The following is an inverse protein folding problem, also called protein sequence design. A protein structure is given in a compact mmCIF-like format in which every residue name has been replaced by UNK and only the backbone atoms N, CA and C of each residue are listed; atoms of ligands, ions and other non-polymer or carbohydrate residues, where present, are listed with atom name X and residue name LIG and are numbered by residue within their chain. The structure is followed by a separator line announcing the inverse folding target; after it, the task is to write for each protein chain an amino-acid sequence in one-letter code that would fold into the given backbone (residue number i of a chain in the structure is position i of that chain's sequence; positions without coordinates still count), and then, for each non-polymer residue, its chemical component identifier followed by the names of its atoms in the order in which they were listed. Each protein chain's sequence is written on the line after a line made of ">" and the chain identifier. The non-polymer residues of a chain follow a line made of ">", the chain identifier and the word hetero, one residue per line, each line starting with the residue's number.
data_IF_844482915392
#
_entry.id   IF_844482915392
#
_cell.length_a   1.000
_cell.length_b   1.000
_cell.length_c   1.000
_cell.angle_alpha   90.00
_cell.angle_beta   90.00
_cell.angle_gamma   90.00
#
_symmetry.space_group_name_H-M   'P 1'
#
loop_
_entity.id
_entity.type
_entity.pdbx_description
1 polymer ?
#
# COMPACT_ATOMS: atom_id res chain seq x y z
N UNK A 1 -7.62 -27.42 -18.22
CA UNK A 1 -6.85 -28.23 -18.25
C UNK A 1 -5.70 -27.94 -17.92
N UNK A 2 -4.71 -28.08 -16.41
CA UNK A 2 -3.63 -27.34 -16.00
C UNK A 2 -2.61 -27.74 -16.82
N UNK A 3 -2.14 -26.43 -18.05
CA UNK A 3 -0.31 -26.99 -18.23
C UNK A 3 0.65 -26.80 -16.65
N UNK A 4 1.72 -28.00 -16.64
CA UNK A 4 2.20 -27.96 -15.50
C UNK A 4 2.68 -27.23 -14.65
N UNK A 5 3.13 -26.16 -15.06
CA UNK A 5 3.73 -25.31 -14.91
C UNK A 5 3.56 -23.24 -14.66
N UNK A 6 2.59 -23.13 -14.81
CA UNK A 6 1.93 -21.94 -14.62
C UNK A 6 1.41 -21.59 -13.16
N UNK A 7 1.96 -20.70 -12.92
CA UNK A 7 2.06 -19.61 -11.00
C UNK A 7 0.30 -19.39 -11.26
N UNK A 8 -0.96 -19.72 -10.88
CA UNK A 8 -2.10 -18.49 -11.04
C UNK A 8 -1.82 -17.51 -9.91
N UNK A 9 -1.96 -16.43 -10.13
CA UNK A 9 -1.70 -15.30 -8.91
C UNK A 9 -3.20 -14.81 -8.61
N UNK A 10 -3.97 -14.71 -7.92
CA UNK A 10 -4.89 -13.09 -7.98
C UNK A 10 -4.46 -11.81 -7.05
N UNK A 11 -4.79 -11.16 -7.71
CA UNK A 11 -4.72 -9.64 -7.29
C UNK A 11 -5.65 -9.28 -6.77
N UNK A 12 -6.58 -8.82 -5.59
CA UNK A 12 -7.58 -8.25 -5.20
C UNK A 12 -7.35 -6.51 -5.07
N UNK A 13 -8.09 -5.20 -5.57
CA UNK A 13 -7.85 -3.97 -6.02
C UNK A 13 -6.85 -3.97 -6.84
N UNK A 14 -6.99 -4.93 -7.74
CA UNK A 14 -6.19 -4.85 -8.82
C UNK A 14 -5.95 -3.52 -10.20
N UNK A 15 -7.06 -3.01 -10.01
CA UNK A 15 -7.44 -1.90 -10.77
C UNK A 15 -6.60 -0.53 -10.06
N UNK A 16 -6.73 -0.36 -8.75
CA UNK A 16 -6.12 0.38 -7.57
C UNK A 16 -4.21 0.64 -8.08
N UNK A 17 -4.16 1.91 -7.35
CA UNK A 17 -2.63 2.44 -7.62
C UNK A 17 -1.73 1.38 -7.39
N UNK A 18 -1.65 0.93 -6.17
CA UNK A 18 -0.58 -0.30 -5.70
C UNK A 18 -0.78 -1.61 -6.44
N UNK A 19 -1.81 -1.96 -6.78
CA UNK A 19 -2.58 -3.07 -7.83
C UNK A 19 -1.87 -3.50 -8.85
N UNK A 20 -2.38 -2.25 -9.73
CA UNK A 20 -2.04 -2.09 -11.32
C UNK A 20 -0.46 -2.30 -11.17
N UNK A 21 0.11 -1.51 -10.24
CA UNK A 21 1.75 -1.04 -10.86
C UNK A 21 1.95 -2.47 -9.86
N UNK A 22 2.19 -3.79 -9.04
CA UNK A 22 2.17 -4.64 -8.70
C UNK A 22 1.68 -5.82 -9.82
N UNK A 23 0.75 -6.09 -10.66
CA UNK A 23 0.38 -6.56 -12.14
C UNK A 23 1.49 -6.27 -13.02
N UNK A 24 1.51 -4.99 -13.06
CA UNK A 24 3.26 -4.31 -14.37
C UNK A 24 4.26 -4.83 -13.28
N UNK A 25 4.42 -5.18 -12.77
CA UNK A 25 5.68 -5.08 -12.15
C UNK A 25 5.98 -6.95 -12.31
N UNK A 26 4.76 -7.69 -11.59
CA UNK A 26 4.73 -9.29 -11.78
C UNK A 26 4.75 -9.77 -13.29
N UNK A 27 4.22 -9.01 -14.22
CA UNK A 27 4.47 -9.15 -15.90
C UNK A 27 5.81 -8.91 -16.49
N UNK A 28 6.21 -7.90 -15.92
CA UNK A 28 7.52 -7.71 -16.53
C UNK A 28 8.82 -8.36 -16.08
N UNK A 29 8.76 -8.34 -14.66
CA UNK A 29 9.61 -9.09 -13.84
C UNK A 29 9.24 -10.15 -12.57
N UNK A 30 9.15 -11.36 -13.33
CA UNK A 30 8.44 -12.28 -12.50
C UNK A 30 9.31 -13.08 -11.38
N UNK A 31 8.68 -13.56 -10.55
CA UNK A 31 9.93 -14.06 -9.23
C UNK A 31 10.49 -15.03 -10.02
N UNK A 32 11.62 -16.07 -9.97
CA UNK A 32 12.11 -16.73 -10.79
C UNK A 32 12.25 -18.22 -10.28
N UNK A 33 11.56 -18.57 -8.92
CA UNK A 33 10.66 -18.93 -8.13
C UNK A 33 9.43 -19.83 -8.74
N UNK A 34 8.49 -19.15 -9.43
CA UNK A 34 7.58 -18.81 -10.32
C UNK A 34 7.35 -19.79 -11.43
N UNK A 35 8.79 -20.58 -11.77
CA UNK A 35 9.04 -20.56 -12.78
C UNK A 35 8.42 -20.13 -13.94
N UNK A 36 7.68 -20.24 -15.16
CA UNK A 36 7.05 -19.06 -15.94
C UNK A 36 6.55 -17.93 -15.65
N UNK A 37 6.36 -17.25 -16.93
CA UNK A 37 5.35 -16.06 -16.68
C UNK A 37 4.07 -16.45 -16.28
N UNK A 38 3.51 -15.18 -14.74
CA UNK A 38 2.20 -16.22 -14.17
C UNK A 38 1.03 -15.92 -14.79
N UNK A 39 0.26 -16.63 -15.00
CA UNK A 39 -1.18 -15.94 -15.49
C UNK A 39 -2.26 -15.25 -13.80
N UNK A 40 -2.38 -14.02 -14.35
CA UNK A 40 -2.84 -12.76 -13.35
C UNK A 40 -4.50 -12.59 -13.61
N UNK A 41 -4.87 -13.17 -12.23
CA UNK A 41 -6.71 -12.35 -12.32
C UNK A 41 -6.80 -11.32 -11.22
N UNK A 42 -6.92 -10.29 -11.57
CA UNK A 42 -7.03 -9.06 -10.76
C UNK A 42 -9.03 -8.73 -10.98
N UNK A 43 -8.97 -8.22 -9.64
CA UNK A 43 -10.12 -8.05 -9.48
C UNK A 43 -10.52 -6.88 -8.62
N UNK A 44 -11.44 -6.08 -9.14
CA UNK A 44 -11.47 -4.52 -8.67
C UNK A 44 -13.06 -4.25 -8.90
N UNK A 45 -13.77 -3.12 -8.08
CA UNK A 45 -15.02 -2.72 -8.36
C UNK A 45 -15.26 -1.86 -9.67
N UNK A 46 -13.75 -1.48 -9.57
CA UNK A 46 -13.73 -0.52 -11.25
C UNK A 46 -13.37 -1.37 -12.36
N UNK A 47 -13.23 -0.74 -13.93
CA UNK A 47 -11.90 -1.44 -14.55
C UNK A 47 -10.96 -1.12 -14.29
N UNK A 48 -10.18 -2.03 -14.94
CA UNK A 48 -8.92 -2.42 -14.80
C UNK A 48 -8.46 -0.91 -16.09
N UNK A 49 -7.10 -0.45 -16.09
CA UNK A 49 -6.32 0.65 -16.83
C UNK A 49 -6.11 -0.44 -18.04
N UNK A 50 -6.09 -0.03 -19.04
CA UNK A 50 -6.31 -0.70 -20.79
C UNK A 50 -5.18 -1.30 -21.11
N UNK A 51 -4.13 -0.95 -20.64
CA UNK A 51 -2.81 -1.80 -20.98
C UNK A 51 -2.83 -3.39 -20.00
N UNK A 52 -3.26 -3.44 -18.46
CA UNK A 52 -3.67 -4.35 -18.06
C UNK A 52 -4.97 -5.11 -18.62
N UNK A 53 -5.47 -4.86 -18.62
CA UNK A 53 -7.24 -5.40 -19.58
C UNK A 53 -6.99 -5.95 -20.57
N UNK A 54 -6.26 -5.76 -21.79
CA UNK A 54 -5.43 -6.33 -22.99
C UNK A 54 -4.73 -6.98 -23.20
N UNK A 55 -3.73 -7.08 -22.00
CA UNK A 55 -2.87 -8.21 -21.89
C UNK A 55 -3.04 -9.62 -21.68
N UNK A 56 -2.84 -10.34 -22.29
CA UNK A 56 -3.31 -11.96 -22.46
C UNK A 56 -3.11 -12.76 -21.94
N UNK A 57 -2.11 -12.20 -20.58
CA UNK A 57 -2.02 -13.24 -19.10
C UNK A 57 -2.70 -12.97 -18.18
N UNK A 58 -3.71 -11.53 -18.29
CA UNK A 58 -4.66 -10.92 -17.05
C UNK A 58 -5.76 -11.73 -17.64
N UNK A 59 -6.79 -11.94 -16.46
CA UNK A 59 -8.19 -11.71 -16.57
C UNK A 59 -8.77 -11.26 -15.93
N UNK A 60 -9.65 -10.28 -16.27
CA UNK A 60 -10.10 -9.38 -14.88
C UNK A 60 -11.34 -9.42 -14.41
N UNK A 61 -11.67 -9.29 -13.30
CA UNK A 61 -13.01 -10.00 -12.72
C UNK A 61 -13.65 -8.72 -12.24
N UNK A 62 -14.65 -7.72 -12.26
CA UNK A 62 -15.36 -6.54 -12.19
C UNK A 62 -16.18 -6.69 -11.32
N UNK A 63 -16.43 -6.31 -9.76
CA UNK A 63 -17.57 -6.89 -8.82
C UNK A 63 -16.71 -6.30 -7.89
N UNK A 64 -18.02 -6.30 -6.61
CA UNK A 64 -17.22 -6.25 -5.23
C UNK A 64 -16.93 -7.80 -4.58
N UNK A 65 -16.12 -7.38 -3.44
CA UNK A 65 -15.21 -8.59 -3.15
C UNK A 65 -16.30 -9.64 -2.75
N UNK A 66 -17.50 -9.25 -1.71
CA UNK A 66 -18.06 -9.95 -1.28
C UNK A 66 -19.09 -11.20 -2.46
N UNK A 67 -19.22 -10.82 -3.31
CA UNK A 67 -19.92 -11.15 -4.51
C UNK A 67 -18.94 -12.73 -5.06
N UNK A 68 -18.01 -12.55 -4.51
CA UNK A 68 -16.77 -13.30 -5.69
C UNK A 68 -16.30 -14.53 -4.66
N UNK A 69 -16.87 -15.07 -4.05
CA UNK A 69 -16.60 -16.25 -3.33
C UNK A 69 -16.44 -17.51 -4.17
N UNK A 70 -16.79 -17.70 -5.25
CA UNK A 70 -16.83 -18.76 -6.57
C UNK A 70 -15.64 -18.69 -7.22
N UNK A 71 -15.03 -17.30 -7.12
CA UNK A 71 -13.79 -17.33 -8.05
C UNK A 71 -12.61 -17.88 -6.90
N UNK A 72 -12.81 -17.32 -5.76
CA UNK A 72 -11.92 -17.69 -4.94
C UNK A 72 -11.48 -18.77 -4.43
N UNK A 73 -12.72 -19.71 -4.67
CA UNK A 73 -12.70 -21.17 -4.38
C UNK A 73 -12.11 -21.67 -5.86
N UNK A 74 -12.05 -21.30 -6.74
CA UNK A 74 -11.21 -21.73 -7.90
C UNK A 74 -9.66 -21.97 -7.84
N UNK A 75 -9.07 -22.11 -7.13
CA UNK A 75 -7.81 -22.15 -6.29
C UNK A 75 -6.24 -21.30 -7.24
N UNK A 76 -5.69 -20.86 -6.41
CA UNK A 76 -4.82 -19.69 -6.38
C UNK A 76 -3.83 -19.98 -5.73
N UNK A 77 -2.57 -20.32 -6.36
CA UNK A 77 -1.48 -20.43 -5.84
C UNK A 77 -0.45 -19.24 -4.93
N UNK A 78 -1.38 -18.30 -5.36
CA UNK A 78 -0.80 -16.91 -4.85
C UNK A 78 -1.78 -15.54 -4.88
N UNK A 79 -1.77 -14.95 -3.35
CA UNK A 79 -2.77 -14.04 -3.55
C UNK A 79 -2.14 -12.77 -2.59
N UNK A 80 -2.51 -11.66 -3.41
CA UNK A 80 -2.12 -10.42 -3.09
C UNK A 80 -3.67 -9.84 -2.49
N UNK A 81 -3.73 -9.37 -1.26
CA UNK A 81 -5.29 -8.77 -1.60
C UNK A 81 -5.00 -7.97 -0.68
N UNK A 82 -5.42 -6.48 -1.86
CA UNK A 82 -5.33 -4.78 -1.95
C UNK A 82 -6.34 -4.61 -1.88
N UNK A 83 -7.37 -4.79 -2.02
CA UNK A 83 -8.81 -4.20 -2.24
C UNK A 83 -9.38 -3.62 -0.96
N UNK A 84 -9.54 -2.64 -0.57
CA UNK A 84 -10.11 -1.82 0.87
C UNK A 84 -10.49 -0.65 0.36
N UNK A 85 -11.81 -0.29 1.25
CA UNK A 85 -12.54 0.96 1.20
C UNK A 85 -11.26 1.69 1.99
N UNK A 86 -10.78 2.75 1.24
CA UNK A 86 -9.87 4.01 2.40
C UNK A 86 -10.07 4.24 3.64
N UNK A 87 -9.27 4.70 4.14
CA UNK A 87 -9.78 5.74 5.72
C UNK A 87 -10.72 6.98 5.50
N UNK A 88 -11.03 7.64 4.41
CA UNK A 88 -11.95 8.63 4.62
C UNK A 88 -13.41 8.25 4.64
N UNK A 89 -13.58 7.10 3.69
CA UNK A 89 -14.51 6.69 2.94
C UNK A 89 -15.11 5.73 4.39
N UNK A 90 -14.27 4.96 4.92
CA UNK A 90 -15.02 4.50 6.64
C UNK A 90 -15.23 5.28 7.34
N UNK A 91 -14.77 6.24 7.54
CA UNK A 91 -15.22 7.07 8.78
C UNK A 91 -15.94 7.73 8.01
N UNK A 92 -16.77 7.81 6.44
CA UNK A 92 -17.96 8.34 6.46
C UNK A 92 -19.26 7.47 6.20
N UNK A 93 -18.53 6.30 6.35
CA UNK A 93 -19.73 5.27 5.55
C UNK A 93 -19.18 4.06 7.13
N UNK A 94 -19.06 3.52 7.84
CA UNK A 94 -19.37 2.67 8.80
C UNK A 94 -19.77 1.35 8.24
N UNK A 95 -20.89 1.12 7.60
CA UNK A 95 -21.33 -0.03 7.41
C UNK A 95 -20.30 -0.18 5.69
N UNK A 96 -20.04 0.62 4.76
CA UNK A 96 -19.01 0.64 3.43
C UNK A 96 -18.00 -0.19 3.85
N UNK A 97 -17.26 0.51 4.95
CA UNK A 97 -15.83 -0.39 5.75
C UNK A 97 -16.08 -1.72 5.94
N UNK A 98 -16.68 -1.85 7.01
CA UNK A 98 -17.18 -3.00 6.62
C UNK A 98 -17.58 -3.87 5.97
N UNK A 99 -18.41 -3.87 5.14
CA UNK A 99 -18.55 -4.83 3.80
C UNK A 99 -17.52 -4.74 3.16
N UNK A 100 -16.70 -3.66 2.73
CA UNK A 100 -15.68 -3.91 1.81
C UNK A 100 -14.43 -4.68 2.42
N UNK A 101 -14.49 -4.13 4.03
CA UNK A 101 -12.74 -4.46 4.14
C UNK A 101 -12.87 -6.19 5.27
N UNK A 102 -13.64 -5.80 5.73
CA UNK A 102 -13.84 -7.17 6.99
C UNK A 102 -14.70 -7.93 6.16
N UNK A 103 -15.51 -7.88 6.14
CA UNK A 103 -16.46 -9.23 5.03
C UNK A 103 -16.48 -9.35 3.80
N UNK A 104 -15.21 -8.67 3.20
CA UNK A 104 -14.52 -8.57 1.42
C UNK A 104 -13.38 -9.93 1.93
N UNK A 105 -13.05 -9.28 2.85
CA UNK A 105 -11.61 -10.23 3.25
C UNK A 105 -11.99 -11.71 3.73
N UNK A 106 -12.91 -11.69 4.43
CA UNK A 106 -13.89 -13.06 5.03
C UNK A 106 -14.25 -14.11 3.93
N UNK A 107 -15.06 -13.79 2.91
CA UNK A 107 -15.34 -13.91 2.03
C UNK A 107 -13.93 -14.35 0.95
N UNK A 108 -12.85 -13.78 1.14
CA UNK A 108 -11.90 -14.34 0.02
C UNK A 108 -11.39 -15.71 1.10
N UNK A 109 -10.77 -15.12 2.22
CA UNK A 109 -10.55 -16.34 3.31
C UNK A 109 -11.34 -17.61 3.11
N UNK A 110 -12.56 -17.61 3.28
CA UNK A 110 -13.55 -18.86 2.60
C UNK A 110 -13.07 -19.41 1.70
N UNK A 111 -13.10 -19.09 0.74
CA UNK A 111 -13.21 -19.24 -0.87
C UNK A 111 -11.84 -19.83 -0.73
N UNK A 112 -10.50 -19.60 -0.15
CA UNK A 112 -9.39 -20.01 -0.32
C UNK A 112 -9.58 -21.01 0.69
N UNK A 113 -9.83 -21.24 1.78
CA UNK A 113 -10.25 -22.25 3.00
C UNK A 113 -10.89 -23.52 1.74
N UNK A 114 -11.75 -22.93 1.31
CA UNK A 114 -12.62 -24.20 0.35
C UNK A 114 -11.79 -24.77 -1.17
N UNK A 115 -10.73 -24.27 -1.34
CA UNK A 115 -10.11 -24.54 -2.71
C UNK A 115 -9.10 -25.22 -2.12
N UNK A 116 -8.12 -25.43 -0.67
CA UNK A 116 -7.91 -26.16 -0.07
C UNK A 116 -6.40 -26.55 -0.68
N UNK A 117 -6.24 -25.76 -1.35
CA UNK A 117 -4.77 -26.10 -2.23
C UNK A 117 -3.64 -24.89 -1.31
N UNK A 118 -3.87 -24.06 0.00
CA UNK A 118 -3.06 -23.41 0.70
C UNK A 118 -2.37 -22.19 0.42
N UNK A 119 -2.89 -21.24 -0.17
CA UNK A 119 -1.98 -20.70 -1.19
C UNK A 119 -0.99 -19.50 -0.66
N UNK A 120 -0.46 -19.11 -0.88
CA UNK A 120 0.22 -18.17 -0.03
C UNK A 120 -0.57 -16.45 -0.30
N UNK A 121 -0.61 -15.66 0.85
CA UNK A 121 -1.26 -14.87 0.66
C UNK A 121 -0.67 -13.85 1.45
N UNK A 122 -0.70 -12.51 0.83
CA UNK A 122 -0.17 -11.40 1.30
C UNK A 122 -0.90 -10.55 1.38
N UNK A 123 -1.31 -9.83 2.53
CA UNK A 123 -2.58 -8.62 3.15
C UNK A 123 -1.37 -7.39 2.94
N UNK A 124 -2.60 -6.58 2.34
CA UNK A 124 -1.83 -4.86 2.63
C UNK A 124 -2.61 -4.47 3.74
N UNK A 125 -2.17 -4.93 5.20
CA UNK A 125 -2.92 -3.60 6.46
C UNK A 125 -1.75 -2.42 6.33
N UNK A 126 -1.86 -1.88 7.46
CA UNK A 126 -1.73 -0.04 7.36
C UNK A 126 -1.50 0.37 8.52
N UNK A 127 -0.02 1.00 8.67
CA UNK A 127 0.26 1.87 9.53
C UNK A 127 -0.82 2.58 10.55
N UNK A 128 -1.97 2.61 10.40
CA UNK A 128 -3.28 2.90 10.75
C UNK A 128 -3.60 2.24 11.86
N UNK A 129 -2.85 0.99 11.99
CA UNK A 129 -3.23 0.25 13.08
C UNK A 129 -2.97 0.79 14.69
N UNK A 130 -2.25 1.45 14.17
CA UNK A 130 -1.26 2.31 15.40
C UNK A 130 -1.96 3.41 15.92
N UNK A 131 -2.01 4.05 17.21
CA UNK A 131 -2.26 5.59 17.53
C UNK A 131 -2.41 5.30 19.26
N UNK A 132 -2.96 6.30 20.03
CA UNK A 132 -2.66 6.37 20.75
C UNK A 132 -4.01 5.86 21.68
N UNK A 133 -3.83 5.31 23.23
CA UNK A 133 -4.99 4.85 23.68
C UNK A 133 -5.34 5.84 24.96
N UNK A 134 -6.27 6.24 25.55
CA UNK A 134 -6.48 6.65 27.08
C UNK A 134 -5.55 6.08 27.84
N UNK A 135 -5.02 6.97 28.46
CA UNK A 135 -4.12 6.40 29.27
C UNK A 135 -2.51 5.43 28.64
N UNK A 136 -2.78 5.44 27.43
CA UNK A 136 -1.55 4.68 26.54
C UNK A 136 -0.70 5.15 25.75
N UNK A 137 0.26 6.12 25.80
CA UNK A 137 1.12 7.15 25.22
C UNK A 137 1.31 5.90 24.04
N UNK A 138 1.09 6.34 22.36
CA UNK A 138 2.07 5.68 21.41
C UNK A 138 3.22 5.88 21.57
N UNK A 139 4.47 5.10 21.52
CA UNK A 139 5.63 5.32 21.53
C UNK A 139 6.07 6.43 20.16
N UNK A 140 7.11 6.90 20.27
CA UNK A 140 7.42 7.76 19.26
C UNK A 140 8.16 7.19 17.78
N UNK A 141 8.43 5.66 17.71
CA UNK A 141 8.52 4.96 17.07
C UNK A 141 8.08 3.68 17.36
N UNK A 142 7.10 3.42 16.29
CA UNK A 142 6.72 2.39 16.49
C UNK A 142 7.13 1.19 15.37
N UNK A 143 6.72 0.19 15.83
CA UNK A 143 7.23 -1.14 15.38
C UNK A 143 6.18 -2.76 15.29
N UNK A 144 6.57 -3.36 14.58
CA UNK A 144 5.46 -5.11 14.72
C UNK A 144 5.05 -5.25 16.20
N UNK A 145 5.65 -4.88 17.08
CA UNK A 145 5.54 -5.58 18.70
C UNK A 145 5.06 -4.42 19.29
N UNK A 146 4.89 -2.76 18.89
CA UNK A 146 3.76 -1.99 19.21
C UNK A 146 2.76 -2.68 19.55
N UNK A 147 1.86 -2.16 20.64
CA UNK A 147 0.97 -2.37 20.62
C UNK A 147 0.09 -1.78 19.93
N UNK A 148 -0.93 -2.36 19.35
CA UNK A 148 -2.18 -1.84 18.16
C UNK A 148 -3.17 -1.01 18.63
N UNK A 149 -3.59 0.36 18.04
CA UNK A 149 -4.27 0.76 19.35
C UNK A 149 -4.91 1.92 18.28
N UNK A 150 -5.77 0.99 16.91
CA UNK A 150 -6.54 2.14 15.70
C UNK A 150 -6.91 3.13 16.53
N UNK A 151 -6.90 3.79 16.03
CA UNK A 151 -8.08 5.41 16.19
C UNK A 151 -9.16 6.01 14.92
N UNK A 152 -9.37 5.20 14.09
CA UNK A 152 -9.81 4.83 12.91
C UNK A 152 -10.79 3.90 12.07
N UNK A 153 -12.16 3.90 11.87
CA UNK A 153 -12.46 2.95 11.71
C UNK A 153 -11.93 1.72 10.70
N UNK A 154 -11.58 2.54 9.77
CA UNK A 154 -10.30 1.43 8.80
C UNK A 154 -9.09 0.66 9.05
N UNK A 155 -8.33 1.56 10.36
CA UNK A 155 -7.38 1.25 11.25
C UNK A 155 -7.92 0.02 12.03
N UNK A 156 -8.98 -0.15 12.49
CA UNK A 156 -9.62 -0.89 13.14
C UNK A 156 -10.22 -2.25 12.36
N UNK A 157 -10.60 -2.26 11.07
CA UNK A 157 -10.70 -3.37 10.95
C UNK A 157 -9.68 -3.99 10.02
N UNK A 158 -8.86 -2.97 9.52
CA UNK A 158 -7.15 -3.71 9.22
C UNK A 158 -6.39 -4.63 10.55
N UNK A 159 -6.51 -4.43 11.01
CA UNK A 159 -5.99 -4.87 12.46
C UNK A 159 -6.95 -6.34 12.76
N UNK A 160 -8.24 -6.16 12.80
CA UNK A 160 -8.99 -7.58 12.65
C UNK A 160 -8.31 -8.22 11.81
N UNK A 161 -8.73 -8.14 10.48
CA UNK A 161 -8.06 -8.72 9.00
C UNK A 161 -6.66 -9.40 9.49
N UNK A 162 -5.83 -8.60 10.17
CA UNK A 162 -4.31 -9.28 10.68
C UNK A 162 -4.14 -10.47 11.31
N UNK A 163 -5.27 -10.65 12.51
CA UNK A 163 -5.81 -11.24 13.24
C UNK A 163 -6.37 -12.65 12.88
N UNK A 164 -7.52 -12.52 11.84
CA UNK A 164 -8.28 -13.37 11.11
C UNK A 164 -7.07 -13.99 10.28
N UNK A 165 -6.46 -13.52 9.48
CA UNK A 165 -5.42 -14.54 8.17
C UNK A 165 -4.28 -15.05 9.47
N UNK A 166 -3.89 -14.32 10.88
CA UNK A 166 -3.16 -15.33 11.40
C UNK A 166 -3.32 -16.60 11.65
N UNK A 167 -4.78 -16.65 12.42
CA UNK A 167 -5.87 -17.55 12.28
C UNK A 167 -6.06 -18.93 11.50
N UNK A 168 -6.25 -18.27 10.36
CA UNK A 168 -6.13 -19.08 8.77
C UNK A 168 -4.86 -19.72 8.51
N UNK A 169 -4.23 -19.03 8.99
CA UNK A 169 -2.77 -19.92 8.71
C UNK A 169 -2.69 -20.25 10.21
N UNK A 170 -2.66 -20.20 11.28
CA UNK A 170 -2.55 -21.16 12.28
C UNK A 170 -3.44 -22.89 12.02
N UNK A 171 -4.20 -22.15 11.14
CA UNK A 171 -5.38 -23.67 10.71
C UNK A 171 -4.50 -24.21 9.51
N UNK A 172 -3.69 -23.85 8.65
CA UNK A 172 -2.79 -23.98 8.46
C UNK A 172 -4.18 -24.41 6.76
N UNK A 173 -5.02 -23.28 6.05
CA UNK A 173 -5.81 -22.90 5.21
C UNK A 173 -5.33 -22.37 4.45
N UNK A 174 -4.05 -20.98 4.57
CA UNK A 174 -3.34 -20.67 3.93
C UNK A 174 -1.91 -20.31 4.62
N UNK A 175 -1.15 -19.88 3.66
CA UNK A 175 0.08 -19.47 4.07
C UNK A 175 0.03 -17.98 3.81
N UNK A 176 -0.62 -17.35 5.16
CA UNK A 176 -0.87 -15.65 5.14
C UNK A 176 0.37 -14.86 5.73
N UNK A 177 0.53 -13.93 5.30
CA UNK A 177 1.34 -12.49 5.58
C UNK A 177 0.45 -11.21 5.96
N UNK A 178 0.74 -10.90 6.54
CA UNK A 178 0.08 -9.27 6.79
C UNK A 178 1.20 -8.11 6.68
N UNK A 179 1.28 -7.36 5.83
CA UNK A 179 1.98 -6.20 5.58
C UNK A 179 1.81 -4.62 6.18
N UNK A 180 2.05 -4.69 7.29
CA UNK A 180 1.46 -2.83 7.68
C UNK A 180 2.52 -1.96 6.62
N UNK A 181 1.66 -0.89 5.40
CA UNK A 181 2.07 -0.78 4.73
C UNK A 181 2.16 0.73 5.27
N UNK A 182 3.34 1.46 4.97
CA UNK A 182 3.40 2.93 5.66
C UNK A 182 2.93 3.57 4.51
N UNK A 183 2.67 5.02 5.15
CA UNK A 183 1.91 6.57 4.02
C UNK A 183 2.89 6.18 2.53
N UNK A 184 1.92 5.68 1.32
CA UNK A 184 2.75 5.67 0.13
C UNK A 184 3.06 6.80 -0.40
N UNK A 185 3.82 7.62 -1.08
CA UNK A 185 4.14 8.88 -1.44
C UNK A 185 5.07 8.73 -2.53
N UNK A 186 5.16 9.20 -3.48
CA UNK A 186 4.50 9.97 -3.51
C UNK A 186 3.05 9.63 -4.92
N UNK A 187 2.06 9.99 -4.82
CA UNK A 187 0.77 8.93 -5.54
C UNK A 187 0.72 10.01 -6.76
N UNK A 188 0.16 9.49 -7.89
CA UNK A 188 -0.08 10.14 -9.34
C UNK A 188 -1.27 10.63 -8.70
N UNK A 189 -1.89 11.08 -9.88
CA UNK A 189 -3.43 11.74 -10.02
C UNK A 189 -4.25 12.98 -9.09
N UNK A 190 -5.30 13.57 -9.25
CA UNK A 190 -6.03 14.28 -8.26
C UNK A 190 -5.44 14.08 -6.78
N UNK A 191 -6.17 15.10 -5.80
CA UNK A 191 -5.51 15.00 -4.74
C UNK A 191 -7.29 14.38 -4.33
N UNK A 192 -7.19 13.50 -3.20
CA UNK A 192 -8.49 13.03 -2.48
C UNK A 192 -9.01 13.31 -1.29
N UNK A 193 -9.76 12.94 -0.28
CA UNK A 193 -9.99 13.61 0.41
C UNK A 193 -9.73 12.85 2.05
N UNK A 194 -8.75 11.92 1.47
CA UNK A 194 -8.37 11.42 2.69
C UNK A 194 -6.78 12.61 3.09
N UNK A 195 -7.07 12.40 4.98
CA UNK A 195 -5.87 13.39 5.33
C UNK A 195 -4.49 13.09 5.37
N UNK A 196 -4.27 12.09 4.76
CA UNK A 196 -2.54 11.52 4.51
C UNK A 196 -2.60 12.40 2.73
N UNK A 197 -3.48 12.73 2.00
CA UNK A 197 -3.35 13.11 0.75
C UNK A 197 -2.62 14.44 0.15
N UNK A 198 -2.11 14.81 1.48
CA UNK A 198 -1.27 16.59 1.29
C UNK A 198 0.20 16.03 1.48
N UNK A 199 1.08 14.62 1.64
CA UNK A 199 2.13 14.27 1.57
C UNK A 199 2.19 13.72 0.56
N UNK A 200 1.41 13.57 -0.40
CA UNK A 200 1.72 13.50 -1.88
C UNK A 200 1.65 15.20 -2.60
N UNK A 201 0.57 15.31 -2.36
CA UNK A 201 0.43 16.64 -2.82
C UNK A 201 1.13 18.26 -2.50
N UNK A 202 1.72 18.23 -1.58
CA UNK A 202 3.23 19.11 -1.42
C UNK A 202 4.78 18.43 -2.33
N UNK A 203 4.39 17.62 -2.91
CA UNK A 203 5.39 17.40 -3.98
C UNK A 203 4.58 17.31 -5.11
N UNK A 204 4.00 16.86 -5.39
CA UNK A 204 3.00 16.37 -6.94
C UNK A 204 2.60 17.60 -7.74
N UNK A 205 1.86 18.87 -6.88
CA UNK A 205 1.59 19.87 -7.43
C UNK A 205 2.81 20.73 -7.63
N UNK A 206 3.31 21.52 -6.63
CA UNK A 206 4.77 22.02 -7.55
C UNK A 206 5.04 21.46 -8.18
N UNK A 207 5.36 20.25 -8.28
CA UNK A 207 6.34 19.83 -9.82
C UNK A 207 5.54 19.51 -11.04
N UNK A 208 4.23 19.94 -11.12
CA UNK A 208 3.38 20.05 -11.98
C UNK A 208 2.92 21.52 -12.21
N UNK A 209 3.86 22.46 -11.66
CA UNK A 209 3.93 23.76 -11.77
C UNK A 209 2.54 24.38 -10.96
N UNK A 210 1.71 23.74 -10.12
CA UNK A 210 0.98 24.34 -9.35
C UNK A 210 1.40 24.71 -7.93
N UNK A 211 0.21 25.85 -7.31
CA UNK A 211 0.39 26.03 -5.65
C UNK A 211 0.20 24.82 -4.95
N UNK A 212 0.48 24.59 -3.98
CA UNK A 212 0.17 23.57 -3.05
C UNK A 212 0.12 24.16 -1.73
N UNK A 213 -1.06 23.82 -0.84
CA UNK A 213 -1.00 24.29 0.85
C UNK A 213 -1.02 23.19 1.31
N UNK A 214 0.47 23.05 2.31
CA UNK A 214 0.39 22.42 3.50
C UNK A 214 -0.16 22.59 5.01
N UNK A 215 -1.28 21.81 5.38
CA UNK A 215 -2.53 21.99 6.16
C UNK A 215 -1.44 21.82 7.87
N UNK A 216 -0.63 21.44 7.93
CA UNK A 216 0.25 21.15 9.13
C UNK A 216 1.43 21.71 9.50
N UNK A 217 2.26 21.66 10.33
CA UNK A 217 3.10 22.23 10.54
C UNK A 217 4.40 21.64 10.22
N UNK A 218 5.95 22.58 9.88
CA UNK A 218 6.56 21.98 8.94
C UNK A 218 7.70 20.66 10.32
N UNK A 219 7.32 20.27 11.55
CA UNK A 219 7.62 19.65 12.33
C UNK A 219 6.77 18.15 12.39
N UNK A 220 6.18 18.39 11.48
CA UNK A 220 5.24 17.29 11.35
C UNK A 220 6.28 16.11 10.94
N UNK A 221 5.89 15.00 11.62
CA UNK A 221 6.98 13.79 11.43
C UNK A 221 5.84 12.48 10.85
N UNK A 222 6.32 11.59 9.57
CA UNK A 222 5.34 10.49 9.31
C UNK A 222 6.45 9.46 8.62
N UNK A 223 6.10 8.11 9.01
CA UNK A 223 6.84 7.48 8.21
C UNK A 223 6.24 7.18 6.59
N UNK A 224 7.10 7.13 5.59
CA UNK A 224 6.54 7.13 4.32
C UNK A 224 7.28 6.30 3.60
N UNK A 225 6.68 5.73 2.33
CA UNK A 225 8.06 4.70 1.28
C UNK A 225 7.18 5.16 -0.02
N UNK A 226 7.61 5.23 -0.77
CA UNK A 226 7.53 4.71 -2.34
C UNK A 226 6.68 3.96 -2.82
N UNK A 227 6.01 4.28 -3.72
CA UNK A 227 5.28 2.88 -4.82
C UNK A 227 6.34 1.60 -5.45
N UNK A 228 7.35 2.04 -5.44
CA UNK A 228 7.82 1.38 -5.78
C UNK A 228 8.83 0.34 -4.88
N UNK A 229 8.97 0.88 -3.57
CA UNK A 229 9.60 0.10 -2.56
C UNK A 229 7.99 -0.57 -1.84
N UNK A 230 6.83 0.08 -2.03
CA UNK A 230 5.60 -0.97 -0.96
C UNK A 230 5.83 -2.42 -2.39
N UNK A 231 5.48 -2.23 -3.46
CA UNK A 231 5.51 -3.28 -4.17
C UNK A 231 6.87 -4.37 -4.41
N UNK A 232 7.80 -3.71 -4.09
CA UNK A 232 9.24 -4.68 -3.85
C UNK A 232 8.91 -5.70 -2.56
N UNK A 233 8.67 -4.97 -1.71
CA UNK A 233 8.01 -5.57 -0.27
C UNK A 233 6.84 -6.24 -0.32
N UNK A 234 6.11 -6.23 -1.26
CA UNK A 234 5.05 -7.44 -1.26
C UNK A 234 5.32 -8.04 -1.78
N UNK A 235 6.22 -8.39 -3.28
CA UNK A 235 6.34 -9.32 -3.66
C UNK A 235 7.94 -9.91 -2.93
N UNK A 236 8.20 -9.36 -2.05
CA UNK A 236 9.61 -9.86 -1.44
C UNK A 236 8.93 -10.63 -0.47
N UNK A 237 7.82 -9.84 0.56
CA UNK A 237 6.88 -11.25 1.48
C UNK A 237 6.25 -12.17 0.64
N UNK A 238 5.63 -12.32 -0.27
CA UNK A 238 5.16 -13.04 -1.27
C UNK A 238 6.13 -14.49 -1.51
N UNK A 239 7.69 -13.81 -1.73
CA UNK A 239 8.59 -15.08 -2.09
C UNK A 239 9.25 -15.90 -0.75
N UNK A 240 9.28 -15.01 0.51
CA UNK A 240 10.13 -15.35 1.65
C UNK A 240 9.58 -16.87 2.00
N UNK A 241 10.68 -17.28 2.50
CA UNK A 241 10.04 -18.78 2.89
C UNK A 241 9.22 -19.22 4.80
N UNK A 242 8.67 -19.43 4.69
CA UNK A 242 7.21 -19.69 6.07
C UNK A 242 8.47 -19.97 7.45
N UNK A 243 9.45 -20.80 6.94
CA UNK A 243 10.58 -20.87 8.05
C UNK A 243 11.30 -19.52 8.24
N UNK A 244 11.77 -18.66 7.61
CA UNK A 244 12.70 -17.39 7.39
C UNK A 244 11.64 -16.34 8.35
N UNK A 245 10.32 -16.41 8.14
CA UNK A 245 9.29 -15.40 8.28
C UNK A 245 8.80 -15.94 10.14
N UNK A 246 9.40 -17.15 10.33
CA UNK A 246 8.82 -17.62 11.47
C UNK A 246 7.41 -16.97 12.43
N UNK A 247 6.90 -15.92 12.12
CA UNK A 247 5.88 -15.03 12.19
C UNK A 247 4.90 -15.45 11.72
N UNK A 248 3.49 -15.17 12.31
CA UNK A 248 2.08 -15.10 11.55
C UNK A 248 1.30 -13.77 11.82
N UNK A 249 2.01 -12.96 12.55
CA UNK A 249 1.33 -11.76 12.96
C UNK A 249 2.13 -10.96 11.84
N UNK A 250 1.10 -9.24 11.70
CA UNK A 250 2.13 -8.54 10.95
C UNK A 250 2.98 -8.08 10.96
N UNK A 251 4.01 -7.86 10.07
CA UNK A 251 5.17 -6.84 9.55
C UNK A 251 5.00 -5.43 9.33
N UNK A 252 5.89 -4.73 10.03
CA UNK A 252 6.21 -3.11 9.47
C UNK A 252 6.94 -3.45 8.25
N UNK A 253 6.57 -2.79 6.89
CA UNK A 253 7.56 -2.41 5.72
C UNK A 253 8.54 -1.30 6.17
N UNK A 254 9.59 -1.59 5.17
CA UNK A 254 10.29 -0.45 5.43
C UNK A 254 9.86 1.34 4.93
N UNK A 255 10.00 2.26 5.96
CA UNK A 255 10.04 3.12 5.68
C UNK A 255 11.26 4.75 5.60
N UNK A 256 10.91 5.78 4.97
CA UNK A 256 11.41 7.06 5.25
C UNK A 256 10.93 7.52 6.36
N UNK A 257 11.49 7.61 7.65
CA UNK A 257 11.26 8.61 8.51
C UNK A 257 11.43 9.85 8.28
N UNK A 258 10.55 10.98 7.94
CA UNK A 258 10.85 12.22 7.76
C UNK A 258 9.79 13.25 7.86
N UNK A 259 10.39 14.42 8.40
CA UNK A 259 9.14 15.90 8.49
C UNK A 259 8.59 16.77 7.63
N UNK A 260 7.71 17.33 7.33
CA UNK A 260 7.15 18.05 6.59
C UNK A 260 8.49 18.66 6.33
N UNK A 261 9.33 19.09 6.80
CA UNK A 261 10.55 20.54 6.79
C UNK A 261 11.60 18.98 5.77
N UNK A 262 11.83 18.75 5.78
CA UNK A 262 12.83 17.44 5.52
C UNK A 262 12.16 17.15 3.93
N UNK A 263 11.05 17.07 4.12
CA UNK A 263 10.30 16.60 2.71
C UNK A 263 10.18 17.76 1.75
N UNK A 264 10.36 18.90 2.18
CA UNK A 264 10.61 20.57 1.19
C UNK A 264 11.93 20.79 0.94
N UNK A 265 12.76 20.40 1.93
CA UNK A 265 14.48 20.12 1.28
C UNK A 265 14.47 19.19 0.66
N UNK A 266 14.18 18.03 0.77
CA UNK A 266 14.41 17.31 -0.51
C UNK A 266 14.06 17.77 -1.86
N UNK A 267 12.27 18.39 -1.98
CA UNK A 267 12.12 19.01 -3.07
C UNK A 267 12.67 20.04 -3.68
N UNK A 268 13.60 20.56 -2.68
CA UNK A 268 13.93 21.83 -3.06
C UNK A 268 15.55 21.30 -3.78
N UNK A 269 16.14 20.30 -3.16
CA UNK A 269 17.69 19.60 -3.60
C UNK A 269 17.05 19.24 -5.10
N UNK A 270 15.98 18.50 -4.72
CA UNK A 270 15.72 17.87 -6.40
C UNK A 270 15.12 18.32 -7.72
N UNK A 271 14.48 19.85 -7.31
CA UNK A 271 13.84 20.25 -8.33
C UNK A 271 13.55 21.31 -8.46
N UNK A 272 14.71 22.28 -7.53
CA UNK A 272 15.08 23.68 -7.11
C UNK A 272 13.91 24.44 -6.52
N UNK A 273 14.67 25.47 -6.41
CA UNK A 273 14.27 26.29 -5.15
C UNK A 273 12.90 27.00 -5.97
N UNK A 274 12.17 27.65 -6.90
CA UNK A 274 11.58 27.88 -7.65
C UNK A 274 10.12 26.79 -7.34
N UNK A 275 10.34 25.91 -7.73
CA UNK A 275 9.74 24.59 -7.75
C UNK A 275 9.07 24.33 -5.67
N UNK A 276 10.03 24.57 -4.69
CA UNK A 276 9.41 24.47 -3.76
C UNK A 276 8.80 25.84 -2.89
N UNK A 277 9.02 26.88 -3.69
CA UNK A 277 8.47 28.75 -3.73
C UNK A 277 6.94 28.13 -3.52
N UNK A 278 6.96 27.15 -4.45
CA UNK A 278 5.20 27.08 -4.62
C UNK A 278 4.53 26.04 -3.80
N UNK A 279 5.21 25.84 -2.83
CA UNK A 279 4.02 25.14 -1.24
C UNK A 279 4.50 26.64 -0.12
N UNK A 280 3.10 26.84 0.32
CA UNK A 280 2.68 27.52 1.39
C UNK A 280 2.04 27.02 2.85
N UNK A 281 2.13 27.40 3.93
CA UNK A 281 1.80 26.23 4.89
C UNK A 281 0.42 27.26 5.16
N UNK A 282 -0.50 26.71 5.65
CA UNK A 282 -1.92 26.75 6.46
C UNK A 282 -2.41 25.77 6.87
N UNK A 283 -2.46 25.83 8.16
CA UNK A 283 -2.68 25.30 9.34
C UNK A 283 -4.32 24.92 9.37
N UNK A 284 -4.31 23.58 8.48
CA UNK A 284 -6.06 23.14 9.18
C UNK A 284 -5.66 22.24 10.67
N UNK A 285 -7.38 22.72 11.28
CA UNK A 285 -6.92 22.16 13.00
C UNK A 285 -7.46 21.00 12.76
N UNK A 286 -8.83 20.84 11.58
CA UNK A 286 -9.16 19.40 11.51
C UNK A 286 -8.13 18.29 11.12
N UNK A 287 -7.30 18.59 10.25
CA UNK A 287 -6.37 17.73 9.63
C UNK A 287 -5.06 17.82 10.68
N UNK A 288 -4.46 18.84 11.19
CA UNK A 288 -3.61 18.48 12.60
C UNK A 288 -3.79 17.72 13.24
N UNK A 289 -5.45 17.53 14.08
CA UNK A 289 -5.79 16.89 14.89
C UNK A 289 -5.62 15.50 14.67
N UNK A 290 -5.89 15.25 13.07
CA UNK A 290 -6.14 14.11 12.93
C UNK A 290 -4.96 13.26 13.00
N UNK A 291 -3.86 13.91 12.19
CA UNK A 291 -2.39 13.56 11.94
C UNK A 291 -1.33 13.28 13.38
N UNK A 292 -2.06 14.40 14.35
CA UNK A 292 -1.45 13.93 15.84
C UNK A 292 -1.14 12.40 16.29
N UNK A 293 -2.96 12.08 15.62
CA UNK A 293 -2.49 10.60 16.38
C UNK A 293 -2.28 9.67 15.69
N UNK A 294 -1.03 9.98 14.61
CA UNK A 294 -0.49 9.25 13.62
C UNK A 294 1.12 9.23 14.42
N UNK A 295 1.66 7.92 13.85
CA UNK A 295 3.04 7.42 14.55
C UNK A 295 3.85 8.39 13.38
N UNK A 296 4.93 8.93 14.19
CA UNK A 296 6.01 9.56 14.08
C UNK A 296 6.88 9.04 13.30
N UNK A 297 7.30 7.94 13.51
CA UNK A 297 8.58 7.28 12.85
C UNK A 297 7.95 5.61 12.90
N UNK A 298 8.55 4.78 11.89
CA UNK A 298 8.40 3.65 11.83
C UNK A 298 10.03 3.06 12.18
N UNK A 299 9.77 1.55 13.30
CA UNK A 299 11.10 0.83 12.24
C UNK A 299 10.24 -0.20 11.44
N UNK A 300 11.52 -1.19 10.31
CA UNK A 300 10.76 -2.26 10.06
C UNK A 300 12.12 -3.36 10.19
N UNK A 301 12.90 -3.28 10.99
CA UNK A 301 13.91 -4.49 10.96
C UNK A 301 13.85 -5.82 10.71
N UNK A 302 12.36 -6.25 11.53
CA UNK A 302 12.41 -7.89 10.43
C UNK A 302 11.84 -7.61 8.97
N UNK A 303 10.93 -6.55 8.68
CA UNK A 303 10.99 -6.56 7.01
C UNK A 303 12.54 -6.23 6.35
N UNK A 304 13.28 -5.63 6.67
CA UNK A 304 14.85 -5.48 6.25
C UNK A 304 15.71 -6.43 5.99
N UNK A 305 15.71 -7.44 7.29
CA UNK A 305 16.30 -8.11 7.12
C UNK A 305 15.62 -9.57 6.39
N UNK A 306 13.85 -10.01 6.22
CA UNK A 306 13.81 -10.82 5.25
C UNK A 306 13.33 -10.41 3.77
N UNK A 307 13.54 -8.67 3.53
CA UNK A 307 13.79 -9.04 2.12
C UNK A 307 14.81 -8.56 1.63
N UNK A 308 15.89 -8.83 2.28
CA UNK A 308 17.05 -8.09 1.71
C UNK A 308 17.73 -6.41 1.17
N UNK A 309 16.84 -5.61 1.45
CA UNK A 309 16.84 -4.25 0.96
C UNK A 309 16.28 -3.30 1.88
N UNK A 310 16.56 -2.29 2.85
CA UNK A 310 16.21 -1.42 3.50
C UNK A 310 14.73 -0.27 3.29
N UNK A 311 14.53 -0.62 1.86
CA UNK A 311 13.15 0.23 1.20
C UNK A 311 14.42 1.52 0.12
N UNK A 312 13.31 2.25 0.71
CA UNK A 312 13.71 3.82 -0.51
C UNK A 312 15.06 4.83 0.58
N UNK A 313 15.59 5.04 -0.24
CA UNK A 313 17.39 5.26 0.47
C UNK A 313 16.75 6.66 0.94
N UNK A 314 16.19 7.88 0.16
CA UNK A 314 16.43 9.27 1.09
C UNK A 314 14.81 9.13 0.65
N UNK A 315 14.10 10.60 0.96
CA UNK A 315 13.08 11.17 0.42
C UNK A 315 13.58 11.80 -0.65
N UNK A 316 14.44 12.16 -1.19
CA UNK A 316 14.87 12.61 -2.20
C UNK A 316 14.97 11.55 -3.68
N UNK A 317 15.37 10.43 -2.93
CA UNK A 317 15.10 8.76 -4.04
C UNK A 317 13.51 8.97 -4.46
N UNK A 318 12.76 9.21 -3.67
CA UNK A 318 11.34 8.83 -3.96
C UNK A 318 11.05 9.92 -4.55
N UNK A 319 11.33 11.41 -4.66
CA UNK A 319 10.68 12.48 -5.42
C UNK A 319 11.22 12.01 -6.82
N UNK A 320 12.98 11.26 -6.93
CA UNK A 320 12.82 10.90 -8.22
C UNK A 320 12.26 10.01 -8.56
N UNK A 321 11.90 8.95 -8.20
CA UNK A 321 11.00 7.84 -8.47
C UNK A 321 9.68 8.34 -9.23
N UNK A 322 9.47 8.98 -8.42
CA UNK A 322 7.76 9.88 -9.03
C UNK A 322 8.64 10.44 -10.48
N UNK A 323 9.21 11.22 -10.37
CA UNK A 323 9.62 12.37 -11.85
C UNK A 323 9.95 11.41 -12.59
N UNK A 324 10.33 9.67 -12.43
CA UNK A 324 10.81 8.86 -13.46
C UNK A 324 9.96 8.04 -13.64
N UNK A 325 8.92 7.60 -12.98
CA UNK A 325 7.39 7.27 -13.53
C UNK A 325 7.05 7.86 -14.32
N UNK A 326 6.61 9.51 -14.09
CA UNK A 326 5.53 10.53 -15.02
C UNK A 326 6.34 10.85 -16.34
N UNK A 327 8.06 10.20 -16.85
CA UNK A 327 8.62 10.00 -17.63
C UNK A 327 8.43 9.20 -18.41
N UNK A 328 8.49 8.10 -17.81
CA UNK A 328 8.28 6.39 -17.74
C UNK A 328 7.13 6.73 -18.81
N UNK A 329 6.44 7.25 -18.60
CA UNK A 329 4.48 6.69 -18.53
C UNK A 329 3.94 7.51 -19.29
N UNK A 330 4.31 8.55 -20.06
CA UNK A 330 4.48 9.48 -20.92
C UNK A 330 3.19 11.17 -20.38
N UNK A 331 3.58 10.91 -19.01
CA UNK A 331 2.62 11.89 -18.63
C UNK A 331 3.81 13.50 -17.82
N UNK A 332 4.70 13.55 -18.64
CA UNK A 332 5.72 14.20 -17.60
C UNK A 332 5.62 16.06 -18.28
N UNK A 333 4.54 15.91 -19.55
CA UNK A 333 4.06 17.10 -20.19
C UNK A 333 3.01 18.07 -19.02
N UNK A 334 2.50 17.07 -18.50
CA UNK A 334 1.13 17.80 -17.42
C UNK A 334 1.88 17.48 -15.79
N UNK A 335 2.43 16.36 -15.39
CA UNK A 335 2.79 16.23 -14.06
C UNK A 335 4.05 16.79 -13.68
N UNK A 336 5.02 17.08 -14.73
CA UNK A 336 6.35 17.99 -14.26
C UNK A 336 6.39 19.09 -15.18
N UNK A 337 5.28 19.67 -15.47
CA UNK A 337 5.31 21.10 -16.06
C UNK A 337 6.44 22.41 -15.42
N UNK A 338 5.76 21.97 -13.88
CA UNK A 338 6.48 22.50 -12.76
C UNK A 338 8.10 22.86 -13.12
N UNK A 339 8.95 21.86 -13.25
CA UNK A 339 10.46 21.42 -13.33
C UNK A 339 10.70 22.71 -15.13
N UNK A 340 12.06 23.43 -14.55
CA UNK A 340 12.62 23.86 -15.52
C UNK A 340 13.63 22.95 -16.53
N UNK A 341 13.51 23.30 -17.50
CA UNK A 341 13.83 22.07 -18.97
C UNK A 341 15.43 22.31 -18.62
#
# INVERSE_FOLDING_TARGET
>A
VRGPDMTRVLITGGGGFIGARLARHLLAHPPAAWGTAPSLTLTDQFPLPADLASDPRVTAVIGPLGDQGALFSSGFDKVFHLASAVSGECELDFELGLRSNLDGTRTLLEGLRQAGNQPCLVFSSSIAVYGPDPGLAMPAVVDENTLAAPQTSYGAQKLMCEYLIADYTRKGYVDGRSARLMTVSVRPGQPNGAASSFFSGIIREPLAGVQSVCPVDPDVAHPLASPQSTVLSLVGLMTASRDTLKRRLAIALPAVNVTVAQMLDALERVAGPEVRARVTFKRDERIAAIVANWPRAAKSDTATALLGFPGDASFDAIIQQYIDDMRATGQADTALKGLSS
#
